data_IF_790063625150
#
_entry.id   IF_790063625150
#
_cell.length_a   1.000
_cell.length_b   1.000
_cell.length_c   1.000
_cell.angle_alpha   90.00
_cell.angle_beta   90.00
_cell.angle_gamma   90.00
#
_symmetry.space_group_name_H-M   'P 1'
#
loop_
_entity.id
_entity.type
_entity.pdbx_description
1 polymer ?
#
# COMPACT_ATOMS: atom_id res chain seq x y z
N UNK A 1 13.43 44.17 -6.21
CA UNK A 1 13.92 43.37 -5.52
C UNK A 1 12.82 41.67 -4.74
N UNK A 2 12.40 41.26 -5.55
CA UNK A 2 11.57 40.09 -5.03
C UNK A 2 12.15 39.13 -3.85
N UNK A 3 11.72 39.34 -3.22
CA UNK A 3 12.38 38.26 -2.09
C UNK A 3 11.22 36.94 -2.44
N UNK A 4 12.03 36.17 -3.03
CA UNK A 4 11.20 34.49 -3.25
C UNK A 4 11.01 34.18 -1.64
N UNK A 5 9.89 34.11 -1.32
CA UNK A 5 9.67 32.96 -0.10
C UNK A 5 9.52 31.89 -0.07
N UNK A 6 10.49 31.33 0.20
CA UNK A 6 10.82 29.44 0.59
C UNK A 6 9.40 28.53 0.61
N UNK A 7 8.45 28.67 0.11
CA UNK A 7 7.93 27.46 0.27
C UNK A 7 7.88 26.67 1.61
N UNK A 8 7.24 26.43 2.32
CA UNK A 8 7.28 24.93 3.44
C UNK A 8 6.69 23.98 3.35
N UNK A 9 6.45 24.05 2.37
CA UNK A 9 6.05 22.70 1.36
C UNK A 9 7.04 21.99 1.35
N UNK A 10 8.28 22.41 0.92
CA UNK A 10 9.28 20.97 0.69
C UNK A 10 9.78 20.10 1.90
N UNK A 11 9.15 20.45 3.41
CA UNK A 11 9.86 19.76 3.94
C UNK A 11 8.57 19.22 4.73
N UNK A 12 7.26 19.26 4.63
CA UNK A 12 6.47 18.35 5.61
C UNK A 12 6.15 16.92 4.58
N UNK A 13 6.50 17.12 3.06
CA UNK A 13 6.54 15.83 2.29
C UNK A 13 7.16 15.00 2.37
N UNK A 14 8.82 15.19 3.06
CA UNK A 14 9.68 14.44 3.19
C UNK A 14 9.81 13.50 4.67
N UNK A 15 8.87 14.50 5.57
CA UNK A 15 8.27 13.50 6.74
C UNK A 15 7.04 12.87 6.82
N UNK A 16 6.18 12.36 5.81
CA UNK A 16 5.08 11.67 5.96
C UNK A 16 5.71 10.70 5.41
N UNK A 17 5.40 9.21 6.24
CA UNK A 17 5.39 7.85 6.59
C UNK A 17 5.16 7.52 5.03
N UNK A 18 5.86 6.77 4.56
CA UNK A 18 5.66 6.55 2.78
C UNK A 18 4.87 5.24 2.45
N UNK A 19 4.15 4.72 4.08
CA UNK A 19 3.15 3.96 3.85
C UNK A 19 1.64 4.73 3.39
N UNK A 20 1.29 5.50 3.25
CA UNK A 20 0.18 6.46 2.39
C UNK A 20 0.78 5.94 1.04
N UNK A 21 1.84 6.35 0.58
CA UNK A 21 1.91 6.12 -0.78
C UNK A 21 1.50 4.54 -1.08
N UNK A 22 2.16 3.64 -0.16
CA UNK A 22 2.25 2.48 -0.72
C UNK A 22 0.63 2.06 -0.77
N UNK A 23 -0.31 2.34 -0.14
CA UNK A 23 -1.43 2.49 0.29
C UNK A 23 -2.57 2.96 -0.98
N UNK A 24 -1.91 4.29 -1.42
CA UNK A 24 -2.64 4.75 -2.54
C UNK A 24 -2.05 4.08 -3.77
N UNK A 25 -1.14 3.68 -3.65
CA UNK A 25 -0.46 2.79 -4.98
C UNK A 25 -1.37 1.40 -4.96
N UNK A 26 -1.60 0.61 -3.86
CA UNK A 26 -2.49 -0.39 -3.85
C UNK A 26 -3.41 -0.21 -4.32
N UNK A 27 -4.47 0.76 -3.75
CA UNK A 27 -6.01 1.23 -4.01
C UNK A 27 -5.76 1.62 -5.79
N UNK A 28 -5.25 1.89 -6.24
CA UNK A 28 -4.87 2.45 -7.63
C UNK A 28 -4.69 1.00 -8.36
N UNK A 29 -4.05 0.03 -8.44
CA UNK A 29 -3.79 -1.31 -8.82
C UNK A 29 -5.11 -1.96 -9.07
N UNK A 30 -5.43 -1.84 -7.47
CA UNK A 30 -7.20 -3.07 -7.58
C UNK A 30 -7.85 -2.08 -8.31
N UNK A 31 -8.22 -0.75 -8.63
CA UNK A 31 -9.35 -0.37 -9.47
C UNK A 31 -9.22 -0.53 -10.63
N UNK A 32 -7.49 -0.23 -11.40
CA UNK A 32 -7.33 -0.62 -12.95
C UNK A 32 -7.77 -2.62 -12.59
N UNK A 33 -7.55 -3.28 -11.99
CA UNK A 33 -7.77 -4.73 -11.93
C UNK A 33 -9.42 -4.97 -11.99
N UNK A 34 -10.05 -4.21 -11.42
CA UNK A 34 -11.74 -4.43 -10.89
C UNK A 34 -11.94 -3.51 -12.43
N UNK A 35 -11.45 -2.40 -13.17
CA UNK A 35 -12.14 -2.00 -14.44
C UNK A 35 -11.83 -3.01 -15.29
N UNK A 36 -10.81 -3.93 -15.62
CA UNK A 36 -10.30 -4.80 -16.55
C UNK A 36 -11.29 -5.96 -16.19
N UNK A 37 -11.16 -6.30 -15.31
CA UNK A 37 -12.17 -7.36 -15.09
C UNK A 37 -13.83 -7.23 -15.16
N UNK A 38 -14.17 -6.05 -14.82
CA UNK A 38 -15.61 -5.32 -15.32
C UNK A 38 -15.53 -5.61 -16.78
N UNK A 39 -14.55 -5.51 -18.00
CA UNK A 39 -14.62 -5.30 -19.48
C UNK A 39 -15.21 -6.91 -19.67
N UNK A 40 -14.07 -7.80 -18.55
CA UNK A 40 -13.98 -9.54 -19.58
C UNK A 40 -15.61 -9.97 -19.18
N UNK A 41 -16.03 -9.21 -17.94
CA UNK A 41 -17.12 -10.08 -17.57
C UNK A 41 -18.75 -9.72 -18.89
N UNK A 42 -18.30 -8.98 -19.70
CA UNK A 42 -19.53 -8.12 -20.41
C UNK A 42 -19.23 -8.97 -21.97
N UNK A 43 -18.23 -9.56 -22.10
CA UNK A 43 -18.19 -10.26 -23.26
C UNK A 43 -18.29 -11.90 -23.37
N UNK A 44 -18.84 -11.76 -24.88
CA UNK A 44 -18.93 -13.47 -24.74
C UNK A 44 -17.26 -14.57 -25.17
N UNK A 45 -17.31 -15.43 -24.61
CA UNK A 45 -16.32 -16.29 -25.13
C UNK A 45 -15.98 -16.33 -26.49
N UNK A 46 -14.69 -16.11 -26.60
CA UNK A 46 -13.92 -15.42 -27.96
C UNK A 46 -12.51 -14.80 -27.85
N UNK A 47 -12.50 -14.59 -29.00
CA UNK A 47 -10.95 -13.66 -28.95
C UNK A 47 -10.87 -12.79 -28.41
N UNK A 48 -12.10 -11.67 -28.11
CA UNK A 48 -12.18 -10.10 -27.60
C UNK A 48 -12.03 -10.45 -25.85
N UNK A 49 -12.61 -11.56 -25.34
CA UNK A 49 -12.80 -12.33 -24.21
C UNK A 49 -11.43 -12.52 -24.08
N UNK A 50 -10.80 -13.41 -24.89
CA UNK A 50 -9.09 -13.65 -24.15
C UNK A 50 -8.26 -12.65 -24.24
N UNK A 51 -8.39 -11.83 -25.15
CA UNK A 51 -7.41 -11.10 -24.83
C UNK A 51 -7.85 -9.78 -23.97
N UNK A 52 -8.80 -9.95 -23.36
CA UNK A 52 -9.95 -8.88 -21.97
C UNK A 52 -9.31 -9.30 -20.90
N UNK A 53 -9.36 -11.22 -21.13
CA UNK A 53 -9.07 -11.74 -19.90
C UNK A 53 -7.19 -11.79 -19.48
N UNK A 54 -6.67 -11.67 -20.94
CA UNK A 54 -5.27 -11.54 -20.46
C UNK A 54 -4.98 -10.07 -20.03
N UNK A 55 -5.09 -8.82 -20.32
CA UNK A 55 -5.09 -7.70 -19.78
C UNK A 55 -5.80 -7.55 -18.15
N UNK A 56 -6.63 -8.48 -17.91
CA UNK A 56 -7.07 -8.30 -16.40
C UNK A 56 -5.95 -10.02 -15.70
N UNK A 57 -5.27 -10.51 -15.97
CA UNK A 57 -4.52 -11.12 -15.40
C UNK A 57 -2.92 -10.39 -15.23
N UNK A 58 -3.02 -9.45 -16.19
CA UNK A 58 -1.70 -8.89 -15.95
C UNK A 58 -2.07 -7.70 -15.15
N UNK A 59 -3.09 -7.40 -15.04
CA UNK A 59 -3.44 -6.45 -13.83
C UNK A 59 -3.68 -7.15 -12.21
N UNK A 60 -3.69 -8.05 -12.66
CA UNK A 60 -4.10 -8.97 -11.21
C UNK A 60 -2.56 -9.62 -10.78
N UNK A 61 -1.52 -9.57 -11.65
CA UNK A 61 -0.17 -9.78 -11.37
C UNK A 61 0.42 -8.15 -10.70
N UNK A 62 0.02 -7.49 -11.48
CA UNK A 62 0.75 -6.04 -11.09
C UNK A 62 0.38 -5.46 -9.56
N UNK A 63 -1.17 -5.81 -9.08
CA UNK A 63 -1.65 -5.87 -7.79
C UNK A 63 -0.96 -7.12 -6.71
N UNK A 64 -1.02 -8.48 -7.56
CA UNK A 64 -0.45 -8.78 -6.25
C UNK A 64 1.15 -8.75 -5.58
N UNK A 65 2.06 -8.61 -6.68
CA UNK A 65 3.33 -7.77 -6.52
C UNK A 65 3.07 -6.50 -5.53
N UNK A 66 2.19 -6.13 -6.11
CA UNK A 66 2.18 -4.64 -4.91
C UNK A 66 1.68 -5.11 -3.29
N UNK A 67 0.68 -5.52 -3.44
CA UNK A 67 0.22 -6.45 -2.35
C UNK A 67 1.56 -7.09 -1.18
N UNK A 68 2.44 -7.63 -2.15
CA UNK A 68 3.43 -7.93 -1.56
C UNK A 68 4.34 -7.20 -0.49
N UNK A 69 4.48 -5.91 -1.01
CA UNK A 69 4.96 -4.19 -0.98
C UNK A 69 4.13 -4.12 0.36
N UNK A 70 3.16 -3.94 0.28
CA UNK A 70 2.11 -3.54 0.93
C UNK A 70 2.16 -4.22 2.84
N UNK A 71 2.24 -5.75 2.27
CA UNK A 71 2.32 -6.60 3.63
C UNK A 71 3.77 -6.80 4.12
N UNK A 72 5.03 -6.37 3.47
CA UNK A 72 5.59 -6.30 3.94
C UNK A 72 6.59 -4.59 4.81
N UNK A 73 5.43 -3.75 4.04
CA UNK A 73 6.04 -2.42 4.50
C UNK A 73 5.95 -2.04 6.02
N UNK A 74 6.76 -1.51 6.30
CA UNK A 74 7.02 -0.87 8.06
C UNK A 74 6.66 0.52 8.30
N UNK A 75 5.84 0.80 8.80
CA UNK A 75 5.36 2.32 9.09
C UNK A 75 5.95 3.12 9.99
N UNK A 76 7.03 3.74 10.05
CA UNK A 76 7.20 5.09 11.13
C UNK A 76 6.77 5.81 11.57
N UNK A 77 5.51 5.96 11.81
CA UNK A 77 4.28 6.69 12.57
C UNK A 77 3.21 6.12 13.35
N UNK A 78 3.06 6.13 14.32
CA UNK A 78 1.31 5.46 14.50
C UNK A 78 0.25 5.96 13.71
N UNK A 79 0.15 7.20 13.39
CA UNK A 79 -0.73 6.77 12.30
C UNK A 79 -0.29 6.22 10.99
N UNK A 80 0.54 6.07 10.83
CA UNK A 80 1.04 5.26 9.49
C UNK A 80 0.27 3.36 9.65
N UNK A 81 0.91 3.02 11.11
CA UNK A 81 0.47 1.64 11.77
C UNK A 81 -1.24 1.57 11.59
N UNK A 82 -1.84 2.97 12.18
CA UNK A 82 -3.13 3.00 12.44
C UNK A 82 -3.85 2.50 10.77
N UNK A 83 -3.07 3.62 9.43
CA UNK A 83 -3.92 3.84 8.40
C UNK A 83 -3.39 2.49 7.77
N UNK A 84 -2.64 1.59 7.95
CA UNK A 84 -2.32 0.05 7.26
C UNK A 84 -2.97 -0.82 8.16
N UNK A 85 -2.63 -0.81 9.09
CA UNK A 85 -3.58 -1.50 9.69
C UNK A 85 -5.34 -1.65 9.50
N UNK A 86 -5.96 -0.95 9.43
CA UNK A 86 -7.38 -0.39 8.81
C UNK A 86 -7.50 -0.74 7.37
N UNK A 87 -6.39 -0.32 6.86
CA UNK A 87 -6.16 -0.83 4.93
C UNK A 87 -6.65 -2.07 5.01
N UNK A 88 -5.49 -3.02 5.48
CA UNK A 88 -5.24 -4.44 5.47
C UNK A 88 -6.85 -4.96 5.75
N UNK A 89 -7.12 -4.47 6.72
CA UNK A 89 -8.26 -5.14 7.70
C UNK A 89 -9.65 -4.92 6.62
N UNK A 90 -9.66 -3.55 5.71
CA UNK A 90 -10.91 -3.63 4.95
C UNK A 90 -10.56 -4.20 3.15
N UNK A 91 -9.31 -4.98 3.34
CA UNK A 91 -9.25 -5.73 1.81
C UNK A 91 -9.79 -6.92 1.96
N UNK A 92 -10.43 -7.75 0.85
CA UNK A 92 -11.10 -8.62 0.86
C UNK A 92 -9.86 -9.84 0.76
N UNK A 93 -10.29 -11.41 0.83
CA UNK A 93 -9.03 -12.12 1.07
C UNK A 93 -8.39 -12.10 -0.37
N UNK A 94 -8.88 -12.07 -1.59
CA UNK A 94 -8.58 -12.12 -2.90
C UNK A 94 -8.23 -10.44 -2.95
N UNK A 95 -7.84 -9.68 -2.59
CA UNK A 95 -7.10 -8.54 -2.62
C UNK A 95 -5.54 -8.70 -1.76
N UNK A 96 -5.21 -9.73 -1.10
CA UNK A 96 -4.13 -9.88 -0.89
C UNK A 96 -3.16 -10.62 -0.99
N UNK A 97 -1.90 -10.76 -1.07
CA UNK A 97 -1.14 -12.15 -1.71
C UNK A 97 -1.87 -13.55 -1.55
N UNK A 98 -1.58 -14.30 -2.38
CA UNK A 98 -2.04 -15.46 -2.49
C UNK A 98 -1.03 -16.61 -1.32
N UNK A 99 -0.20 -16.51 -0.50
CA UNK A 99 0.83 -16.99 0.13
C UNK A 99 -0.02 -17.20 1.65
N UNK A 100 0.30 -18.12 2.26
CA UNK A 100 -1.09 -18.59 3.42
C UNK A 100 -0.25 -18.29 4.67
N UNK A 101 1.08 -17.61 4.47
CA UNK A 101 2.08 -17.60 5.18
C UNK A 101 1.93 -15.55 5.91
N UNK A 102 0.81 -14.92 4.51
CA UNK A 102 1.09 -13.41 4.72
C UNK A 102 0.72 -12.62 6.05
N UNK A 103 0.24 -13.45 6.46
CA UNK A 103 -0.53 -12.43 8.04
C UNK A 103 0.60 -12.38 9.09
N UNK A 104 1.47 -13.81 8.77
CA UNK A 104 2.17 -13.71 10.11
C UNK A 104 3.49 -12.42 9.59
N UNK A 105 3.97 -12.29 8.46
CA UNK A 105 4.62 -11.33 7.60
C UNK A 105 3.95 -9.92 8.27
N UNK A 106 2.60 -10.00 8.46
CA UNK A 106 2.03 -8.46 8.57
C UNK A 106 2.44 -8.35 9.75
N UNK A 107 1.92 -9.42 10.76
CA UNK A 107 1.98 -8.81 12.24
C UNK A 107 3.60 -8.60 12.81
N UNK A 108 4.16 -9.80 12.36
CA UNK A 108 5.70 -9.44 12.52
C UNK A 108 6.21 -7.90 12.48
N UNK A 109 5.99 -7.43 10.94
CA UNK A 109 6.49 -5.96 10.49
C UNK A 109 5.86 -4.87 11.27
N UNK A 110 4.28 -5.52 11.90
CA UNK A 110 3.88 -4.50 12.47
C UNK A 110 4.08 -4.32 13.88
N UNK A 111 4.59 -5.23 14.40
CA UNK A 111 5.23 -5.16 16.00
C UNK A 111 6.52 -5.02 15.97
N UNK A 112 7.71 -5.08 14.82
CA UNK A 112 8.81 -4.59 14.76
C UNK A 112 8.70 -2.81 14.41
N UNK A 113 7.38 -2.48 13.92
CA UNK A 113 6.89 -0.85 13.67
C UNK A 113 7.14 -0.08 14.63
N UNK A 114 6.15 -0.78 15.49
CA UNK A 114 5.33 -0.45 17.26
C UNK A 114 6.43 -0.40 18.00
N UNK A 115 7.61 -1.18 17.97
CA UNK A 115 8.81 -0.98 18.91
C UNK A 115 10.18 -0.32 18.17
N UNK A 116 10.00 0.01 17.24
CA UNK A 116 10.82 0.89 16.35
C UNK A 116 10.38 2.66 16.69
N UNK A 117 9.05 2.75 16.71
CA UNK A 117 8.48 3.71 17.19
C UNK A 117 8.71 4.37 18.68
N UNK A 118 8.52 3.07 19.62
CA UNK A 118 8.59 3.10 21.06
C UNK A 118 10.14 4.23 21.13
N UNK A 119 11.07 3.46 20.47
CA UNK A 119 12.44 3.30 20.68
C UNK A 119 12.72 4.94 20.43
N UNK A 120 12.42 5.35 19.58
CA UNK A 120 13.05 6.25 18.44
C UNK A 120 12.33 7.44 19.75
N UNK A 121 10.72 7.17 20.03
CA UNK A 121 10.19 8.52 21.25
C UNK A 121 11.30 8.28 22.15
N UNK A 122 11.71 7.32 22.95
CA UNK A 122 12.70 7.68 24.47
C UNK A 122 13.86 8.02 23.83
N UNK A 123 14.49 8.06 22.96
CA UNK A 123 15.44 8.25 22.52
C UNK A 123 15.57 9.74 22.20
N UNK A 124 14.58 10.25 22.10
CA UNK A 124 13.97 11.75 21.23
C UNK A 124 13.65 12.63 22.88
N UNK A 125 13.38 11.89 23.48
CA UNK A 125 13.04 12.48 25.25
C UNK A 125 14.31 12.95 26.33
N UNK A 126 15.16 11.88 26.25
CA UNK A 126 16.44 11.76 26.96
C UNK A 126 17.37 12.51 26.70
N UNK A 127 17.35 13.11 25.52
CA UNK A 127 18.06 14.15 24.46
C UNK A 127 17.79 16.13 24.80
N UNK A 128 17.27 16.17 25.70
CA UNK A 128 16.45 17.20 25.89
C UNK A 128 16.59 17.54 27.77
#
# INVERSE_FOLDING_TARGET
>A
MSSQEISPQSTAAADRDLIFLVIERHRELLAHYDAALSVSAKLDSGPEFDAADEISCQRNRALAEHGNVLIRSTPTTIAGVIALTRYVGSLQEWDLPDDDAWYRTFLEGLADAIDGIAMAQRLGQDGD
#
